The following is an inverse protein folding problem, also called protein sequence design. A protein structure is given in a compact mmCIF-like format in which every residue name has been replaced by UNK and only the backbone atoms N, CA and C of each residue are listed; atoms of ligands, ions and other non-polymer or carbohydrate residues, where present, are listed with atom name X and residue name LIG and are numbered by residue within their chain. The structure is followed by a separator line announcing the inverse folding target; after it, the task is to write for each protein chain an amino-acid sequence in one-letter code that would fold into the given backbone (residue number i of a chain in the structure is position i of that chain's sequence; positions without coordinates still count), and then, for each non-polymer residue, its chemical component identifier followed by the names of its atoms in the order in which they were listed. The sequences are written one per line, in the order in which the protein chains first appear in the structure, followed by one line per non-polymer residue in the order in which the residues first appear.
data_IF_839580985343
#
_entry.id   IF_839580985343
#
_cell.length_a   1.000
_cell.length_b   1.000
_cell.length_c   1.000
_cell.angle_alpha   90.00
_cell.angle_beta   90.00
_cell.angle_gamma   90.00
#
_symmetry.space_group_name_H-M   'P 1'
#
loop_
_entity.id
_entity.type
_entity.pdbx_description
1 polymer ?
#
# COMPACT_ATOMS: atom_id res chain seq x y z
N UNK A 1 -4.68 12.18 -5.24
CA UNK A 1 -3.82 12.83 -5.46
C UNK A 1 -3.82 12.73 -6.87
N UNK A 2 -2.83 13.05 -7.68
CA UNK A 2 -2.13 12.29 -9.45
C UNK A 2 -0.72 12.10 -9.52
N UNK A 3 -0.07 12.72 -8.13
CA UNK A 3 1.58 12.78 -8.27
C UNK A 3 1.41 12.73 -6.67
N UNK A 4 2.83 11.36 -6.31
CA UNK A 4 3.43 10.98 -5.55
C UNK A 4 5.10 11.86 -5.22
N UNK A 5 5.23 12.32 -4.00
CA UNK A 5 6.85 12.99 -4.36
C UNK A 5 7.62 12.08 -2.67
N UNK A 6 8.39 12.07 -3.36
CA UNK A 6 9.83 11.87 -1.89
C UNK A 6 11.04 12.61 -1.73
N UNK A 7 11.64 13.15 -0.76
CA UNK A 7 12.72 13.78 -0.69
C UNK A 7 14.02 13.59 -0.22
N UNK A 8 14.98 13.48 -1.33
CA UNK A 8 16.58 12.93 -1.23
C UNK A 8 17.19 13.63 -0.09
N UNK A 9 17.33 12.96 1.51
CA UNK A 9 17.74 13.49 2.51
C UNK A 9 19.31 13.88 2.02
N UNK A 10 20.41 13.14 1.17
CA UNK A 10 21.57 13.80 0.97
C UNK A 10 21.18 15.10 0.33
N UNK A 11 20.19 15.28 -1.00
CA UNK A 11 20.86 16.80 -1.56
C UNK A 11 19.76 17.31 -1.32
N UNK A 12 18.37 16.58 -0.65
CA UNK A 12 17.46 17.64 -0.70
C UNK A 12 16.72 17.79 -1.81
N UNK A 13 16.86 17.29 -2.37
CA UNK A 13 16.10 17.20 -3.71
C UNK A 13 14.56 16.89 -3.80
N UNK A 14 13.46 17.27 -3.78
CA UNK A 14 12.76 16.72 -4.31
C UNK A 14 12.00 16.28 -5.71
N UNK A 15 11.44 15.00 -5.71
CA UNK A 15 11.31 14.45 -6.41
C UNK A 15 9.87 14.08 -6.97
N UNK A 16 9.52 14.40 -7.81
CA UNK A 16 8.38 14.38 -7.61
C UNK A 16 7.64 13.46 -9.19
N UNK A 17 6.82 12.25 -8.61
CA UNK A 17 6.61 11.30 -10.10
C UNK A 17 4.71 11.00 -9.97
N UNK A 18 4.35 10.90 -11.33
CA UNK A 18 2.98 11.09 -11.65
C UNK A 18 2.46 9.49 -11.32
N UNK A 19 1.92 9.56 -10.57
CA UNK A 19 1.08 7.90 -10.43
C UNK A 19 0.15 7.29 -11.06
N UNK A 20 -0.27 8.16 -12.21
CA UNK A 20 -1.34 7.66 -13.17
C UNK A 20 -1.15 8.84 -14.37
N UNK A 21 -1.64 8.38 -15.50
CA UNK A 21 -1.52 9.26 -16.71
C UNK A 21 -2.53 10.89 -16.46
N UNK A 22 -1.69 11.50 -17.08
CA UNK A 22 -2.15 13.07 -16.66
C UNK A 22 -2.52 13.83 -18.10
N UNK A 23 -3.49 14.45 -18.34
CA UNK A 23 -3.60 15.30 -19.53
C UNK A 23 -3.21 16.80 -19.48
N UNK A 24 -3.25 16.89 -20.36
CA UNK A 24 -2.39 18.80 -20.62
C UNK A 24 -4.02 19.55 -19.65
N UNK A 25 -3.60 20.72 -19.00
CA UNK A 25 -4.32 21.45 -18.41
C UNK A 25 -5.13 20.75 -17.04
N UNK A 26 -4.90 19.75 -16.84
CA UNK A 26 -5.26 19.14 -15.55
C UNK A 26 -4.22 19.28 -14.58
N UNK A 27 -4.72 19.91 -12.71
CA UNK A 27 -4.40 20.61 -11.91
C UNK A 27 -3.32 19.23 -11.72
N UNK A 28 -2.13 19.34 -10.99
CA UNK A 28 -1.07 18.72 -10.03
C UNK A 28 -1.65 18.09 -8.34
N UNK A 29 -1.51 17.54 -8.24
CA UNK A 29 -2.18 17.62 -7.02
C UNK A 29 -1.49 16.46 -5.91
N UNK A 30 -0.90 16.60 -5.09
CA UNK A 30 -0.54 15.82 -4.08
C UNK A 30 -1.11 15.49 -2.87
N UNK A 31 -0.80 14.41 -1.81
CA UNK A 31 -1.63 14.69 -0.63
C UNK A 31 -0.65 14.79 0.60
N UNK A 32 -0.71 15.95 1.33
CA UNK A 32 -0.53 16.69 2.55
C UNK A 32 -0.42 16.06 3.54
N UNK A 33 -1.10 14.48 3.74
CA UNK A 33 -1.19 14.02 4.91
C UNK A 33 -1.41 12.35 4.58
N UNK A 34 -1.58 11.56 5.42
CA UNK A 34 -2.06 9.94 5.31
C UNK A 34 -3.09 9.84 4.67
N UNK A 35 -3.43 8.93 3.56
CA UNK A 35 -5.05 8.92 2.85
C UNK A 35 -5.09 7.95 3.57
N UNK A 36 -4.95 6.55 4.34
CA UNK A 36 -5.68 5.77 5.13
C UNK A 36 -6.55 6.43 6.26
N UNK A 37 -6.79 7.12 6.59
CA UNK A 37 -7.54 7.69 7.18
C UNK A 37 -9.08 7.94 7.19
N UNK A 38 -10.01 7.71 7.86
CA UNK A 38 -11.59 8.49 7.58
C UNK A 38 -12.13 9.24 7.49
N UNK A 39 -12.97 9.84 6.23
CA UNK A 39 -13.22 11.38 6.36
C UNK A 39 -13.52 12.28 7.37
N UNK A 40 -13.92 11.71 8.38
CA UNK A 40 -13.57 12.72 9.64
C UNK A 40 -12.83 12.93 10.10
N UNK A 41 -11.69 12.40 10.61
CA UNK A 41 -10.42 12.33 10.86
C UNK A 41 -9.56 13.44 9.63
N UNK A 42 -9.79 13.29 7.82
CA UNK A 42 -8.93 13.52 7.32
C UNK A 42 -9.80 15.14 7.02
N UNK A 43 -10.91 15.71 7.51
CA UNK A 43 -11.35 16.90 7.38
C UNK A 43 -10.57 17.75 8.58
N UNK A 44 -10.73 17.32 10.16
CA UNK A 44 -10.78 17.89 10.93
C UNK A 44 -8.63 18.45 10.86
N UNK A 45 -8.10 17.16 9.96
CA UNK A 45 -6.52 16.95 10.34
C UNK A 45 -6.16 18.24 9.30
N UNK A 46 -6.75 18.48 7.80
CA UNK A 46 -6.48 19.07 7.01
C UNK A 46 -7.11 20.88 7.61
N UNK A 47 -8.35 20.51 7.60
CA UNK A 47 -8.28 22.40 8.50
C UNK A 47 -7.75 22.98 9.55
N UNK A 48 -7.28 22.02 10.18
CA UNK A 48 -6.43 22.31 11.64
C UNK A 48 -4.77 22.31 11.03
N UNK A 49 -4.50 21.99 9.80
CA UNK A 49 -3.18 21.86 9.73
C UNK A 49 -2.72 23.08 8.73
N UNK A 50 -3.68 23.13 7.56
CA UNK A 50 -3.64 24.11 6.61
C UNK A 50 -4.80 24.79 6.23
N UNK A 51 -5.95 25.13 7.37
CA UNK A 51 -6.97 26.06 7.09
C UNK A 51 -8.23 25.24 5.77
N UNK A 52 -8.00 24.19 5.90
CA UNK A 52 -9.38 24.16 4.34
C UNK A 52 -10.11 23.22 4.51
N UNK A 53 -11.21 23.40 4.09
CA UNK A 53 -12.17 21.69 3.89
C UNK A 53 -11.81 21.26 2.75
N UNK A 54 -11.58 20.04 2.76
CA UNK A 54 -11.56 19.29 1.15
C UNK A 54 -12.28 18.70 0.58
N UNK A 55 -12.88 19.66 -0.36
CA UNK A 55 -13.66 19.52 -1.64
C UNK A 55 -13.23 17.74 -3.05
N UNK A 56 -12.29 17.16 -2.43
CA UNK A 56 -12.25 16.39 -3.35
C UNK A 56 -13.37 15.18 -3.36
N UNK A 57 -13.21 14.33 -4.58
CA UNK A 57 -14.70 13.79 -5.16
C UNK A 57 -14.58 12.48 -4.12
N UNK A 58 -13.55 12.31 -3.33
CA UNK A 58 -14.24 11.30 -2.44
C UNK A 58 -14.71 11.93 -0.56
N UNK A 59 -14.07 13.37 -0.65
CA UNK A 59 -14.70 13.93 0.48
C UNK A 59 -16.21 14.51 0.07
N UNK A 60 -16.54 14.11 -1.17
CA UNK A 60 -17.93 15.11 -1.05
C UNK A 60 -18.52 13.92 -2.15
N UNK A 61 -18.69 12.47 -1.89
CA UNK A 61 -19.43 11.48 -1.88
C UNK A 61 -20.85 11.47 -1.23
N UNK A 62 -21.78 11.03 -1.72
CA UNK A 62 -23.04 10.76 -1.12
C UNK A 62 -22.62 10.21 0.69
N UNK A 63 -23.80 10.65 1.40
CA UNK A 63 -23.03 10.24 2.93
C UNK A 63 -23.14 8.28 2.96
N UNK A 64 -23.83 7.57 2.10
CA UNK A 64 -24.00 6.57 1.94
C UNK A 64 -22.80 6.06 1.63
N UNK A 65 -22.28 6.29 0.95
CA UNK A 65 -21.24 6.03 -0.06
C UNK A 65 -19.61 7.02 1.37
N UNK A 66 -19.57 7.52 1.52
CA UNK A 66 -18.62 8.22 2.82
C UNK A 66 -18.53 7.19 3.92
N UNK A 67 -19.67 6.42 4.52
CA UNK A 67 -20.07 5.37 5.26
C UNK A 67 -19.08 4.33 4.59
N UNK A 68 -20.08 3.79 3.28
CA UNK A 68 -18.90 2.64 3.01
C UNK A 68 -17.25 2.66 2.84
N UNK A 69 -16.96 4.11 2.82
CA UNK A 69 -15.20 4.29 2.40
C UNK A 69 -14.71 4.37 3.59
N UNK A 70 -15.69 4.79 4.55
CA UNK A 70 -15.22 4.68 6.09
C UNK A 70 -15.15 3.02 6.54
N UNK A 71 -15.88 2.78 6.53
CA UNK A 71 -16.08 1.12 6.85
C UNK A 71 -14.49 0.41 5.83
N UNK A 72 -14.49 0.83 4.59
CA UNK A 72 -13.54 0.07 4.22
C UNK A 72 -11.90 0.45 4.52
N UNK A 73 -11.82 1.63 5.04
CA UNK A 73 -11.02 2.20 5.46
C UNK A 73 -10.31 1.03 6.78
N UNK A 74 -11.73 1.24 7.80
CA UNK A 74 -10.93 0.31 8.93
C UNK A 74 -10.90 -0.78 8.61
N UNK A 75 -11.36 -1.60 7.44
CA UNK A 75 -11.31 -3.11 7.18
C UNK A 75 -10.02 -3.39 6.70
N UNK A 76 -9.52 -2.20 5.71
CA UNK A 76 -7.82 -2.31 5.57
C UNK A 76 -6.73 -2.26 6.44
N UNK A 77 -7.26 -1.16 7.72
CA UNK A 77 -6.07 -1.02 9.35
C UNK A 77 -6.57 -2.47 9.94
N UNK A 78 -7.37 -3.04 9.83
CA UNK A 78 -7.86 -4.49 10.75
C UNK A 78 -6.68 -5.42 9.97
N UNK A 79 -7.21 -5.31 8.47
CA UNK A 79 -6.53 -6.78 7.91
C UNK A 79 -5.52 -6.35 7.70
N UNK A 80 -4.64 -5.36 7.39
CA UNK A 80 -3.40 -4.75 7.45
C UNK A 80 -2.57 -5.01 8.29
N UNK A 81 -3.41 -5.11 9.76
CA UNK A 81 -2.54 -5.05 11.32
C UNK A 81 -2.64 -6.43 10.96
N UNK A 82 -3.47 -7.59 10.66
CA UNK A 82 -3.97 -8.72 11.50
C UNK A 82 -2.21 -9.59 10.41
N UNK A 83 -2.56 -9.17 9.20
CA UNK A 83 -1.71 -9.92 8.20
C UNK A 83 0.08 -9.55 8.64
N UNK A 84 0.18 -8.20 9.24
CA UNK A 84 1.31 -7.38 9.57
C UNK A 84 2.18 -8.44 10.90
N UNK A 85 0.84 -8.68 12.07
CA UNK A 85 1.74 -9.04 12.64
C UNK A 85 1.11 -10.94 13.30
N UNK A 86 0.70 -11.92 12.06
CA UNK A 86 0.56 -13.13 11.94
C UNK A 86 0.53 -14.09 11.24
N UNK A 87 1.22 -13.38 9.73
CA UNK A 87 1.14 -14.73 8.70
C UNK A 87 2.01 -15.34 8.84
N UNK A 88 3.42 -15.33 9.79
CA UNK A 88 3.75 -16.67 9.90
C UNK A 88 3.77 -17.23 11.14
N UNK A 89 2.54 -17.02 11.93
CA UNK A 89 2.83 -17.75 13.44
C UNK A 89 2.36 -19.08 13.38
N UNK A 90 2.62 -19.71 13.86
CA UNK A 90 2.49 -21.35 14.13
C UNK A 90 1.41 -21.82 14.58
N UNK A 91 0.82 -20.88 15.13
CA UNK A 91 -0.90 -21.19 15.99
C UNK A 91 -1.75 -21.04 14.14
N UNK A 92 -1.17 -20.54 13.54
CA UNK A 92 -2.48 -19.79 12.14
C UNK A 92 -2.22 -20.82 11.07
N UNK A 93 -3.55 -21.38 11.05
CA UNK A 93 -3.91 -22.70 10.30
C UNK A 93 -4.84 -21.75 8.53
N UNK A 94 -4.95 -20.51 9.32
CA UNK A 94 -5.76 -19.94 8.46
C UNK A 94 -5.04 -19.70 6.42
N UNK A 95 -5.61 -19.68 5.49
CA UNK A 95 -4.85 -19.95 4.46
C UNK A 95 -5.16 -18.25 3.47
N UNK A 96 -4.00 -17.65 4.38
CA UNK A 96 -3.63 -16.25 4.30
C UNK A 96 -3.52 -15.54 3.01
N UNK A 97 -3.95 -16.15 1.79
CA UNK A 97 -3.54 -16.23 0.47
C UNK A 97 -4.56 -15.11 -0.19
N UNK A 98 -6.34 -15.49 0.10
CA UNK A 98 -7.00 -15.00 -0.38
C UNK A 98 -7.05 -13.62 0.50
N UNK A 99 -6.68 -13.38 1.94
CA UNK A 99 -7.36 -12.14 2.90
C UNK A 99 -5.91 -11.09 1.91
N UNK A 100 -4.27 -11.66 1.45
CA UNK A 100 -3.88 -10.65 1.05
C UNK A 100 -3.83 -10.11 -0.08
N UNK A 101 -4.92 -11.07 -1.22
CA UNK A 101 -5.57 -10.57 -2.20
C UNK A 101 -6.42 -9.45 -1.92
N UNK A 102 -7.62 -9.57 -1.05
CA UNK A 102 -8.22 -9.02 -0.57
C UNK A 102 -7.77 -7.40 0.22
N UNK A 103 -6.56 -7.98 0.86
CA UNK A 103 -6.19 -6.23 1.30
C UNK A 103 -5.60 -5.23 0.34
N UNK A 104 -4.68 -6.04 -1.08
CA UNK A 104 -4.99 -4.99 -2.02
C UNK A 104 -5.85 -4.56 -2.71
N UNK A 105 -7.19 -4.99 -3.16
CA UNK A 105 -8.46 -5.22 -3.29
C UNK A 105 -8.87 -3.80 -2.71
N UNK A 106 -8.95 -3.90 -1.63
CA UNK A 106 -9.98 -2.64 -0.45
C UNK A 106 -8.86 -1.12 -0.74
N UNK A 107 -7.44 -1.49 -1.10
CA UNK A 107 -5.98 -0.37 -1.27
C UNK A 107 -6.49 -0.01 -2.84
N UNK A 108 -6.95 -0.55 -3.56
CA UNK A 108 -7.25 -0.36 -5.16
C UNK A 108 -8.91 0.38 -4.80
N UNK A 109 -9.52 0.17 -4.19
CA UNK A 109 -11.14 0.90 -3.95
C UNK A 109 -10.85 2.15 -3.74
N UNK A 110 -10.14 2.08 -2.25
CA UNK A 110 -10.08 3.47 -1.96
C UNK A 110 -8.94 4.22 -2.55
N UNK A 111 -8.40 4.20 -3.99
CA UNK A 111 -7.54 5.24 -4.73
C UNK A 111 -6.50 5.44 -3.85
N UNK A 112 -5.85 4.89 -2.99
CA UNK A 112 -4.80 4.04 -1.88
C UNK A 112 -2.97 4.15 -2.23
N UNK A 113 -3.37 4.35 -4.06
CA UNK A 113 -1.95 3.56 -4.72
C UNK A 113 -0.87 4.19 -4.70
N UNK A 114 -0.49 5.10 -4.00
CA UNK A 114 0.63 5.64 -3.57
C UNK A 114 1.36 4.81 -1.87
N UNK A 115 0.21 4.36 -1.50
CA UNK A 115 0.94 3.49 -0.23
C UNK A 115 0.71 1.61 0.19
N UNK A 116 0.22 1.63 -1.69
CA UNK A 116 -0.12 0.38 -1.63
C UNK A 116 1.30 -0.76 -1.93
N UNK A 117 2.24 -0.22 -1.87
CA UNK A 117 3.51 -1.12 -1.51
C UNK A 117 3.85 -2.01 -0.45
N UNK A 118 3.48 -1.80 0.14
CA UNK A 118 3.16 -2.65 1.67
C UNK A 118 2.52 -3.96 1.74
N UNK A 119 0.89 -3.83 1.27
CA UNK A 119 0.19 -5.02 0.91
C UNK A 119 0.65 -5.89 -0.31
N UNK A 120 1.76 -4.83 -1.32
CA UNK A 120 2.39 -6.27 -2.27
C UNK A 120 3.23 -6.81 -1.58
N UNK A 121 3.67 -6.21 -0.68
CA UNK A 121 5.17 -6.85 0.35
C UNK A 121 4.26 -7.59 0.96
N UNK A 122 3.77 -7.65 2.03
CA UNK A 122 2.73 -8.71 2.66
C UNK A 122 2.48 -10.15 1.56
N UNK A 123 1.76 -9.45 0.63
CA UNK A 123 1.61 -10.51 -0.41
C UNK A 123 2.15 -11.30 -0.88
N UNK A 124 3.40 -10.94 -1.19
CA UNK A 124 4.89 -11.41 -1.97
C UNK A 124 5.17 -12.18 -0.64
N UNK A 125 5.60 -12.05 0.47
CA UNK A 125 5.82 -12.35 1.43
C UNK A 125 4.68 -14.26 1.53
N UNK A 126 3.79 -13.74 1.72
CA UNK A 126 2.26 -14.92 2.38
C UNK A 126 2.31 -15.49 0.65
N UNK A 127 2.89 -15.20 -0.26
CA UNK A 127 2.52 -16.36 -1.54
C UNK A 127 4.13 -17.30 -1.06
N UNK A 128 4.76 -16.54 -0.93
CA UNK A 128 6.24 -17.28 -0.97
C UNK A 128 5.76 -18.08 0.47
N UNK A 129 5.67 -18.32 1.46
CA UNK A 129 5.16 -18.97 2.64
C UNK A 129 4.34 -20.10 1.87
N UNK A 130 3.77 -20.40 1.23
CA UNK A 130 2.71 -21.17 0.69
C UNK A 130 3.69 -22.01 -0.60
N UNK A 131 4.70 -21.48 -0.80
CA UNK A 131 5.88 -21.93 -1.89
C UNK A 131 5.48 -21.55 -3.35
N UNK A 132 4.32 -20.38 -3.37
CA UNK A 132 4.11 -20.09 -4.67
C UNK A 132 5.08 -18.89 -5.31
N UNK A 133 5.78 -19.47 -5.53
CA UNK A 133 7.44 -18.37 -5.79
C UNK A 133 7.17 -17.04 -6.94
N UNK A 134 6.07 -17.75 -8.48
CA UNK A 134 5.17 -17.03 -9.56
C UNK A 134 4.69 -16.35 -8.81
N UNK A 135 3.40 -16.07 -7.90
CA UNK A 135 2.94 -15.03 -7.72
C UNK A 135 3.44 -13.93 -6.75
N UNK A 136 4.34 -14.48 -5.71
CA UNK A 136 5.36 -13.79 -5.25
C UNK A 136 6.64 -13.01 -5.64
N UNK A 137 7.04 -13.35 -6.64
CA UNK A 137 7.56 -12.42 -7.65
C UNK A 137 6.73 -11.31 -7.99
N UNK A 138 5.60 -11.60 -8.70
CA UNK A 138 4.72 -10.72 -9.37
C UNK A 138 4.86 -9.26 -8.52
N UNK A 139 3.80 -9.96 -7.13
CA UNK A 139 4.04 -9.05 -6.44
C UNK A 139 5.31 -7.83 -5.63
N UNK A 140 6.08 -9.17 -5.58
CA UNK A 140 7.13 -8.27 -5.23
C UNK A 140 7.80 -6.92 -5.94
N UNK A 141 7.79 -7.81 -7.34
CA UNK A 141 8.20 -6.54 -8.54
C UNK A 141 6.91 -5.15 -8.66
N UNK A 142 5.52 -5.63 -8.41
CA UNK A 142 4.99 -4.08 -7.97
C UNK A 142 5.03 -3.56 -6.88
N UNK A 143 5.69 -4.26 -5.63
CA UNK A 143 5.75 -3.63 -4.57
C UNK A 143 6.89 -2.34 -4.59
N UNK A 144 8.36 -3.11 -5.18
CA UNK A 144 9.84 -2.25 -5.73
C UNK A 144 8.99 -0.84 -6.53
N UNK A 145 8.40 -1.44 -7.28
CA UNK A 145 7.59 0.01 -8.82
C UNK A 145 6.61 1.28 -8.17
N UNK A 146 6.06 0.63 -7.06
CA UNK A 146 5.20 1.76 -6.16
C UNK A 146 6.25 2.66 -5.40
N UNK A 147 6.78 1.85 -4.11
CA UNK A 147 8.11 2.33 -3.19
C UNK A 147 9.36 3.21 -4.41
N UNK A 148 9.34 2.36 -5.20
CA UNK A 148 10.81 3.56 -5.86
C UNK A 148 10.12 4.94 -6.69
N UNK A 149 8.72 4.80 -6.13
CA UNK A 149 7.85 5.90 -7.48
C UNK A 149 7.32 6.83 -6.07
N UNK A 150 6.66 6.50 -4.85
CA UNK A 150 6.62 7.08 -4.03
C UNK A 150 7.52 7.21 -2.64
N UNK A 151 8.85 6.35 -2.70
CA UNK A 151 9.80 6.30 -1.67
C UNK A 151 11.39 6.55 -2.39
N UNK A 152 11.33 6.39 -3.54
CA UNK A 152 12.59 6.65 -4.77
C UNK A 152 13.39 5.52 -4.45
N UNK A 153 14.89 5.40 -4.75
CA UNK A 153 15.93 4.15 -4.94
C UNK A 153 16.38 3.93 -3.61
N UNK A 154 16.00 4.77 -2.69
CA UNK A 154 17.06 3.98 -1.16
C UNK A 154 15.79 3.36 0.13
N UNK A 155 14.71 3.39 -0.60
CA UNK A 155 13.31 2.83 -0.39
C UNK A 155 13.51 1.22 -0.07
N UNK A 156 14.19 1.05 1.57
CA UNK A 156 14.59 0.18 3.23
C UNK A 156 13.72 -1.28 2.15
N UNK A 157 12.80 -1.36 1.73
CA UNK A 157 12.38 -2.90 1.47
C UNK A 157 12.77 -3.37 0.01
N UNK A 158 13.55 -2.48 -1.12
CA UNK A 158 14.23 -3.09 -2.06
C UNK A 158 15.15 -4.40 -1.91
N UNK A 159 15.82 -3.76 -0.73
CA UNK A 159 16.80 -5.39 -1.14
C UNK A 159 16.16 -6.51 -0.83
N UNK A 160 15.66 -6.85 0.43
CA UNK A 160 14.46 -7.84 0.61
C UNK A 160 13.90 -8.35 -0.97
N UNK A 161 12.92 -7.35 -1.24
CA UNK A 161 12.17 -7.70 -2.39
C UNK A 161 13.01 -8.14 -3.53
N UNK A 162 14.43 -7.66 -3.60
CA UNK A 162 14.71 -8.65 -4.76
C UNK A 162 15.27 -9.55 -4.74
N UNK A 163 15.27 -10.16 -3.18
CA UNK A 163 15.85 -11.51 -3.27
C UNK A 163 14.67 -12.35 -3.37
N UNK A 164 13.83 -11.88 -2.87
CA UNK A 164 12.51 -12.92 -3.13
C UNK A 164 12.20 -12.67 -5.19
N UNK A 165 12.22 -11.62 -6.06
CA UNK A 165 12.39 -11.48 -7.36
C UNK A 165 13.45 -12.63 -7.42
N UNK A 166 14.89 -13.02 -6.60
CA UNK A 166 15.87 -13.44 -7.95
C UNK A 166 15.59 -14.79 -7.67
N UNK A 167 15.48 -14.97 -6.30
CA UNK A 167 15.84 -16.75 -5.47
C UNK A 167 14.66 -16.58 -4.81
N UNK A 168 13.54 -16.73 -4.84
CA UNK A 168 12.11 -16.88 -3.76
C UNK A 168 12.56 -18.11 -2.78
N UNK A 169 12.96 -18.92 -2.95
CA UNK A 169 13.06 -21.12 -2.65
C UNK A 169 14.11 -20.42 -1.52
N UNK A 170 15.12 -19.69 -1.69
CA UNK A 170 16.22 -18.97 -0.57
C UNK A 170 15.75 -18.07 0.14
N UNK A 171 14.60 -17.59 0.11
CA UNK A 171 14.08 -16.22 1.13
C UNK A 171 13.69 -17.24 2.08
N UNK A 172 13.95 -16.40 3.12
CA UNK A 172 13.73 -17.60 4.81
C UNK A 172 12.33 -17.78 4.93
N UNK A 173 11.46 -16.70 4.28
CA UNK A 173 9.90 -17.19 4.06
C UNK A 173 9.28 -18.48 3.29
N UNK A 174 9.97 -19.16 2.57
CA UNK A 174 9.79 -20.05 1.31
C UNK A 174 9.53 -21.11 2.42
N UNK A 175 8.08 -21.81 1.59
CA UNK A 175 7.45 -22.76 2.54
C UNK A 175 7.02 -22.85 4.31
N UNK A 176 7.37 -21.76 4.58
CA UNK A 176 7.46 -21.34 6.22
C UNK A 176 5.61 -22.02 6.46
N UNK A 177 4.77 -21.71 6.12
CA UNK A 177 3.13 -22.17 6.40
C UNK A 177 2.79 -23.53 5.88
N UNK A 178 3.55 -24.35 4.81
CA UNK A 178 3.65 -25.37 4.58
C UNK A 178 3.97 -26.85 5.46
N UNK A 179 3.22 -26.88 6.70
CA UNK A 179 3.86 -28.45 7.26
C UNK A 179 3.66 -29.52 6.58
N UNK A 180 5.06 -30.47 6.83
CA UNK A 180 4.87 -31.71 6.11
C UNK A 180 4.24 -32.70 6.73
#
# INVERSE_FOLDING_TARGET
PNLAFFVESKTLKVHMRALRVILPGKELTISYQDTNIIREERQEELLKDYGFECKCAQCQMSKENQEESDCCIQAIKDLHQQLSENWYSETNNEDLRDQAEELIELYLLENLLSSSAEPHTLASLIYNSYGQTLKSKAQAAKSISIGLTTSGPNWDNIKELLKLIKNPQSHWSHRICLRD
#
